data_IF_031368698799
#
_entry.id   IF_031368698799
#
_cell.length_a   1.000
_cell.length_b   1.000
_cell.length_c   1.000
_cell.angle_alpha   90.00
_cell.angle_beta   90.00
_cell.angle_gamma   90.00
#
_symmetry.space_group_name_H-M   'P 1'
#
loop_
_entity.id
_entity.type
_entity.pdbx_description
1 polymer ?
#
# COMPACT_ATOMS: atom_id res chain seq x y z
N UNK A 1 26.29 4.83 -0.97
CA UNK A 1 25.57 4.65 0.07
C UNK A 1 24.43 4.00 0.35
N UNK A 2 24.92 3.19 1.33
CA UNK A 2 24.17 1.98 2.45
C UNK A 2 23.24 3.44 3.76
N UNK A 3 21.83 3.75 2.73
CA UNK A 3 20.69 3.97 3.95
C UNK A 3 20.27 3.26 3.91
N UNK A 4 19.50 1.87 4.64
CA UNK A 4 19.75 1.89 5.88
C UNK A 4 19.74 0.14 5.98
N UNK A 5 20.79 -0.69 6.52
CA UNK A 5 20.15 -2.00 6.73
C UNK A 5 18.94 -2.47 7.73
N UNK A 6 18.94 -0.94 8.83
CA UNK A 6 17.69 -1.26 9.34
C UNK A 6 16.27 -0.72 8.77
N UNK A 7 16.76 -0.23 7.25
CA UNK A 7 15.00 0.56 6.95
C UNK A 7 14.71 -0.56 6.11
N UNK A 8 15.65 -2.07 5.61
CA UNK A 8 15.40 -2.90 5.08
C UNK A 8 14.49 -4.13 5.75
N UNK A 9 15.33 -3.73 7.15
CA UNK A 9 14.71 -4.83 8.42
C UNK A 9 13.51 -4.18 8.60
N UNK A 10 13.63 -3.12 8.60
CA UNK A 10 11.95 -2.65 9.21
C UNK A 10 10.45 -2.95 7.95
N UNK A 11 11.00 -2.52 7.13
CA UNK A 11 10.04 -3.04 5.77
C UNK A 11 9.60 -4.39 5.97
N UNK A 12 10.84 -5.58 6.07
CA UNK A 12 10.79 -6.59 6.21
C UNK A 12 9.67 -7.48 7.28
N UNK A 13 9.87 -7.36 8.50
CA UNK A 13 9.04 -6.51 10.09
C UNK A 13 7.30 -6.47 9.79
N UNK A 14 7.17 -5.10 8.74
CA UNK A 14 5.53 -4.89 8.23
C UNK A 14 5.28 -5.33 7.39
N UNK A 15 5.90 -6.21 6.60
CA UNK A 15 5.71 -7.37 5.17
C UNK A 15 5.29 -8.75 5.74
N UNK A 16 5.95 -9.08 6.81
CA UNK A 16 6.04 -10.48 7.54
C UNK A 16 3.99 -10.11 8.55
N UNK A 17 3.93 -8.81 8.65
CA UNK A 17 2.56 -8.51 9.81
C UNK A 17 1.81 -8.53 8.56
N UNK A 18 1.77 -8.01 7.59
CA UNK A 18 1.08 -7.53 6.58
C UNK A 18 0.78 -8.76 5.40
N UNK A 19 1.58 -9.74 5.72
CA UNK A 19 1.35 -10.63 4.85
C UNK A 19 0.15 -11.83 5.29
N UNK A 20 -0.29 -12.16 6.85
CA UNK A 20 -1.16 -12.15 7.11
C UNK A 20 -2.35 -11.29 7.19
N UNK A 21 -2.28 -10.49 6.30
CA UNK A 21 -3.96 -10.26 6.05
C UNK A 21 -4.78 -10.18 5.29
N UNK A 22 -5.72 -10.83 5.86
CA UNK A 22 -6.68 -11.78 4.68
C UNK A 22 -8.69 -11.15 4.94
N UNK A 23 -8.70 -10.31 4.67
CA UNK A 23 -10.05 -9.60 5.29
C UNK A 23 -10.38 -8.68 3.57
N UNK A 24 -11.78 -8.57 3.24
CA UNK A 24 -11.96 -7.57 1.63
C UNK A 24 -11.54 -6.29 1.83
N UNK A 25 -11.88 -5.59 3.25
CA UNK A 25 -11.64 -4.41 3.61
C UNK A 25 -10.57 -4.07 4.03
N UNK A 26 -9.53 -4.72 3.89
CA UNK A 26 -8.24 -4.58 4.03
C UNK A 26 -7.04 -4.76 3.20
N UNK A 27 -6.55 -3.77 2.43
CA UNK A 27 -5.57 -4.22 1.13
C UNK A 27 -4.37 -5.26 1.45
N UNK A 28 -4.70 -5.94 0.96
CA UNK A 28 -3.52 -7.79 0.85
C UNK A 28 -2.52 -7.73 0.21
N UNK A 29 -1.57 -7.50 0.77
CA UNK A 29 0.38 -7.71 -0.11
C UNK A 29 -0.18 -8.95 -0.63
N UNK A 30 0.23 -9.04 -2.14
CA UNK A 30 0.10 -9.46 -3.06
C UNK A 30 1.58 -10.47 -3.24
N UNK A 31 2.62 -9.37 -3.14
CA UNK A 31 4.03 -9.88 -3.88
C UNK A 31 4.96 -9.20 -3.64
N UNK A 32 6.15 -9.98 -2.65
CA UNK A 32 7.44 -9.11 -3.00
C UNK A 32 8.51 -8.96 -3.31
N UNK A 33 8.60 -8.19 -4.74
CA UNK A 33 10.32 -7.94 -5.25
C UNK A 33 11.33 -7.60 -5.21
N UNK A 34 12.47 -7.54 -5.52
CA UNK A 34 13.65 -7.52 -4.94
C UNK A 34 14.15 -6.36 -7.07
N UNK A 35 14.04 -5.51 -6.88
CA UNK A 35 14.39 -4.80 -8.42
C UNK A 35 15.97 -4.80 -7.75
N UNK A 36 17.05 -4.98 -9.20
CA UNK A 36 18.10 -4.82 -9.36
C UNK A 36 18.53 -3.98 -9.95
N UNK A 37 19.31 -2.36 -9.82
CA UNK A 37 19.18 -1.70 -10.83
C UNK A 37 19.97 -1.93 -11.87
N UNK A 38 19.90 -1.96 -13.05
CA UNK A 38 20.30 -2.37 -14.65
C UNK A 38 22.22 -1.45 -14.42
N UNK A 39 22.06 -0.37 -13.64
CA UNK A 39 23.75 0.43 -13.86
C UNK A 39 24.15 -0.24 -13.10
N UNK A 40 25.48 -0.41 -13.05
CA UNK A 40 26.55 -0.81 -12.21
C UNK A 40 26.91 0.02 -11.46
N UNK A 41 27.06 1.16 -10.96
CA UNK A 41 27.04 2.48 -10.02
C UNK A 41 26.01 2.40 -8.81
N UNK A 42 24.91 1.46 -9.11
CA UNK A 42 23.69 1.14 -8.48
C UNK A 42 23.63 -0.52 -7.94
N UNK A 43 24.82 -0.94 -7.01
CA UNK A 43 25.02 -2.58 -6.20
C UNK A 43 24.18 -2.65 -5.52
N UNK A 44 23.13 -2.40 -5.28
CA UNK A 44 22.41 -2.59 -4.03
C UNK A 44 20.56 -2.56 -4.41
N UNK A 45 20.67 -3.86 -4.63
CA UNK A 45 19.01 -4.38 -3.91
C UNK A 45 18.08 -3.18 -3.75
N UNK A 46 16.95 -2.87 -3.87
CA UNK A 46 15.66 -2.69 -3.42
C UNK A 46 14.77 -3.50 -3.46
N UNK A 47 13.93 -3.68 -2.23
CA UNK A 47 12.96 -4.25 -2.35
C UNK A 47 11.36 -3.13 -2.45
N UNK A 48 10.76 -4.20 -3.32
CA UNK A 48 9.12 -3.13 -3.29
C UNK A 48 8.01 -4.41 -3.89
N UNK A 49 7.13 -3.37 -2.97
CA UNK A 49 5.96 -4.32 -2.92
C UNK A 49 4.89 -3.92 -3.41
N UNK A 50 4.35 -4.94 -4.09
CA UNK A 50 2.73 -5.02 -4.74
C UNK A 50 1.75 -5.56 -4.09
N UNK A 51 0.96 -4.42 -4.76
CA UNK A 51 -0.38 -4.46 -3.78
C UNK A 51 -1.83 -4.07 -5.25
N UNK A 52 -2.69 -4.44 -4.71
CA UNK A 52 -3.69 -4.21 -5.76
C UNK A 52 -3.67 -2.81 -5.99
N UNK A 53 -4.62 -2.59 -7.51
CA UNK A 53 -4.17 -1.22 -7.87
C UNK A 53 -5.86 -0.43 -7.42
N UNK A 54 -5.64 0.31 -6.73
CA UNK A 54 -6.96 1.27 -5.98
C UNK A 54 -7.21 2.47 -7.25
N UNK A 55 -8.09 1.81 -7.78
CA UNK A 55 -8.91 2.80 -8.81
C UNK A 55 -8.66 4.31 -8.44
N UNK A 56 -9.80 4.42 -7.15
CA UNK A 56 -9.83 5.88 -6.69
C UNK A 56 -8.92 6.42 -6.34
N UNK A 57 -7.86 5.80 -5.91
CA UNK A 57 -6.92 6.28 -4.92
C UNK A 57 -7.14 6.27 -3.47
N UNK A 58 -6.77 7.11 -2.61
CA UNK A 58 -7.31 7.54 -1.32
C UNK A 58 -8.99 7.78 -0.85
N UNK A 59 -9.47 7.73 0.34
CA UNK A 59 -10.83 8.30 0.88
C UNK A 59 -10.95 9.76 0.43
N UNK A 60 -9.59 10.19 0.74
CA UNK A 60 -9.72 11.97 1.72
C UNK A 60 -9.88 12.60 0.46
N UNK A 61 -8.61 12.03 -0.90
CA UNK A 61 -9.31 12.74 -1.85
C UNK A 61 -9.97 12.75 -2.85
N UNK A 62 -10.79 11.08 -2.74
CA UNK A 62 -11.85 11.16 -3.26
C UNK A 62 -13.21 11.97 -2.77
N UNK A 63 -13.48 11.84 -1.90
CA UNK A 63 -14.45 12.52 -1.46
C UNK A 63 -14.00 13.97 -1.20
N UNK A 64 -12.88 14.90 -1.53
CA UNK A 64 -12.71 16.08 -1.83
C UNK A 64 -12.68 16.48 -3.37
N UNK A 65 -12.33 15.55 -4.22
CA UNK A 65 -12.70 15.95 -5.66
C UNK A 65 -14.23 16.34 -5.97
N UNK A 66 -14.31 17.69 -6.83
CA UNK A 66 -15.54 18.20 -7.32
C UNK A 66 -16.06 17.14 -8.04
N UNK A 67 -15.34 16.54 -8.98
CA UNK A 67 -16.64 15.90 -9.41
C UNK A 67 -16.78 14.48 -8.65
N UNK A 68 -17.19 14.16 -7.82
CA UNK A 68 -17.61 12.94 -6.91
C UNK A 68 -18.40 13.99 -6.58
N UNK A 69 -19.83 13.07 -6.37
CA UNK A 69 -20.54 13.60 -5.48
C UNK A 69 -21.25 12.62 -4.64
N UNK A 70 -20.64 12.03 -3.64
CA UNK A 70 -21.29 10.74 -2.24
C UNK A 70 -22.11 11.36 -1.46
N UNK A 71 -23.50 10.74 -1.21
CA UNK A 71 -24.07 10.76 -0.55
C UNK A 71 -23.80 10.21 0.66
N UNK A 72 -24.82 10.75 1.89
CA UNK A 72 -24.54 10.37 3.16
C UNK A 72 -24.47 8.81 3.35
N UNK A 73 -25.20 8.28 2.43
CA UNK A 73 -26.00 6.45 3.16
C UNK A 73 -24.53 6.44 1.65
N UNK A 74 -23.53 6.52 1.31
CA UNK A 74 -22.08 6.04 0.64
C UNK A 74 -21.46 6.63 1.63
N UNK A 75 -21.15 7.80 2.65
CA UNK A 75 -20.61 7.69 3.54
C UNK A 75 -20.50 7.19 4.93
N UNK A 76 -21.84 6.52 4.89
CA UNK A 76 -22.23 5.32 5.91
C UNK A 76 -21.21 4.49 5.93
N UNK A 77 -21.54 4.05 4.40
CA UNK A 77 -21.12 2.86 3.80
C UNK A 77 -19.59 2.47 3.90
N UNK A 78 -18.60 3.73 3.86
CA UNK A 78 -17.56 3.89 3.73
C UNK A 78 -17.39 3.52 5.02
N UNK A 79 -17.72 4.27 5.72
CA UNK A 79 -17.55 4.59 7.72
C UNK A 79 -17.33 2.50 8.14
N UNK A 80 -18.75 1.46 8.06
CA UNK A 80 -18.90 0.67 8.14
C UNK A 80 -18.35 -0.11 7.55
N UNK A 81 -17.47 -0.27 6.17
CA UNK A 81 -16.18 -0.88 5.47
C UNK A 81 -14.78 -0.77 6.23
N UNK A 82 -14.52 0.39 6.68
CA UNK A 82 -13.40 0.72 7.41
C UNK A 82 -13.60 0.06 8.71
N UNK A 83 -14.87 0.00 9.61
CA UNK A 83 -14.67 -0.45 11.20
C UNK A 83 -15.05 -2.24 10.75
N UNK A 84 -15.56 -2.67 9.36
CA UNK A 84 -15.65 -3.91 9.23
C UNK A 84 -14.50 -4.97 9.35
#
# INVERSE_FOLDING_TARGET
>A
MIKDSSQNRFLLEEMITMKDFCHPNVMSLKFVTIVCPIQPSYTIPSLALVFPYMHYGDLHSYVRDESNSPRLCDLINYSTQIAS
#
